data_IF_740111093275
#
_entry.id   IF_740111093275
#
_cell.length_a   1.000
_cell.length_b   1.000
_cell.length_c   1.000
_cell.angle_alpha   90.00
_cell.angle_beta   90.00
_cell.angle_gamma   90.00
#
_symmetry.space_group_name_H-M   'P 1'
#
loop_
_entity.id
_entity.type
_entity.pdbx_description
1 polymer ?
#
# COMPACT_ATOMS: atom_id res chain seq x y z
N UNK A 1 -14.78 -8.45 11.56
CA UNK A 1 -15.53 -7.04 10.46
C UNK A 1 -16.42 -7.12 9.47
N UNK A 2 -16.33 -8.07 8.69
CA UNK A 2 -17.21 -8.47 7.58
C UNK A 2 -18.37 -8.92 8.41
N UNK A 3 -19.10 -9.76 8.81
CA UNK A 3 -19.90 -9.69 9.54
C UNK A 3 -20.90 -8.78 10.41
N UNK A 4 -20.24 -7.53 10.23
CA UNK A 4 -20.87 -6.69 10.80
C UNK A 4 -21.34 -5.02 9.44
N UNK A 5 -20.03 -5.04 8.73
CA UNK A 5 -19.97 -4.60 7.66
C UNK A 5 -20.27 -5.43 6.26
N UNK A 6 -21.42 -4.63 5.49
CA UNK A 6 -21.75 -5.11 4.33
C UNK A 6 -20.82 -4.58 3.50
N UNK A 7 -20.03 -4.95 2.13
CA UNK A 7 -19.53 -4.92 1.32
C UNK A 7 -20.53 -4.20 0.63
N UNK A 8 -20.07 -2.57 0.05
CA UNK A 8 -21.25 -1.82 -0.51
C UNK A 8 -20.10 -0.33 -0.98
N UNK A 9 -20.31 0.12 -2.13
CA UNK A 9 -20.07 0.80 -2.71
C UNK A 9 -20.01 2.23 -1.57
N UNK A 10 -19.11 3.27 -0.97
CA UNK A 10 -19.06 4.52 -0.40
C UNK A 10 -18.72 5.30 -1.08
N UNK A 11 -18.70 6.57 -0.41
CA UNK A 11 -18.16 7.79 -1.13
C UNK A 11 -17.25 8.13 -1.41
N UNK A 12 -16.40 8.93 -2.10
CA UNK A 12 -14.90 9.06 -2.31
C UNK A 12 -13.73 9.09 -1.68
N UNK A 13 -14.35 9.24 -0.20
CA UNK A 13 -13.81 8.96 1.01
C UNK A 13 -13.99 8.05 1.57
N UNK A 14 -12.46 7.10 2.69
CA UNK A 14 -12.57 6.35 3.39
C UNK A 14 -13.56 7.07 4.84
N UNK A 15 -14.49 6.51 4.83
CA UNK A 15 -15.32 6.56 6.34
C UNK A 15 -14.08 6.27 7.38
N UNK A 16 -14.76 7.04 8.77
CA UNK A 16 -13.93 6.29 10.11
C UNK A 16 -13.96 4.88 10.63
N UNK A 17 -13.38 4.81 11.21
CA UNK A 17 -13.91 2.92 12.11
C UNK A 17 -15.14 3.10 12.31
N UNK A 18 -15.57 4.12 13.20
CA UNK A 18 -17.02 4.71 14.03
C UNK A 18 -18.30 4.67 12.64
N UNK A 19 -18.06 5.93 11.78
CA UNK A 19 -18.94 5.80 10.77
C UNK A 19 -19.03 4.02 10.09
N UNK A 20 -18.13 3.66 9.63
CA UNK A 20 -18.52 2.11 9.08
C UNK A 20 -19.51 1.03 10.06
N UNK A 21 -19.21 1.11 11.53
CA UNK A 21 -19.79 0.65 12.61
C UNK A 21 -21.26 0.91 12.34
N UNK A 22 -21.66 1.94 12.27
CA UNK A 22 -23.11 2.70 12.68
C UNK A 22 -23.42 2.69 11.51
N UNK A 23 -23.18 2.62 10.10
CA UNK A 23 -23.68 2.37 8.83
C UNK A 23 -23.78 1.15 8.04
N UNK A 24 -22.88 0.30 9.02
CA UNK A 24 -22.61 -1.04 8.92
C UNK A 24 -22.71 -1.54 7.13
N UNK A 25 -21.97 -0.72 6.69
CA UNK A 25 -21.61 -1.07 5.01
C UNK A 25 -19.94 -0.25 4.88
N UNK A 26 -19.35 -0.83 3.98
CA UNK A 26 -18.15 -0.08 3.30
C UNK A 26 -17.31 -0.78 2.46
N UNK A 27 -16.31 -0.34 1.88
CA UNK A 27 -15.86 -1.40 0.45
C UNK A 27 -14.30 -1.53 1.58
N UNK A 28 -13.58 -1.87 0.56
CA UNK A 28 -12.15 -2.65 1.18
C UNK A 28 -11.50 -1.82 1.91
N UNK A 29 -11.37 -0.34 1.62
CA UNK A 29 -10.89 0.76 2.18
C UNK A 29 -11.63 1.25 3.85
N UNK A 30 -12.74 1.11 3.71
CA UNK A 30 -13.43 1.20 5.48
C UNK A 30 -13.28 0.09 5.92
N UNK A 31 -13.55 -1.27 5.23
CA UNK A 31 -13.78 -2.79 6.08
C UNK A 31 -11.62 -2.75 6.49
N UNK A 32 -10.99 -2.62 5.67
CA UNK A 32 -10.23 -2.87 6.26
C UNK A 32 -9.29 -1.75 7.47
N UNK A 33 -9.78 -0.50 7.24
CA UNK A 33 -9.24 0.09 8.41
C UNK A 33 -9.85 0.19 9.67
N UNK A 34 -11.67 -0.29 9.22
CA UNK A 34 -12.07 -0.86 10.77
C UNK A 34 -11.36 -2.02 11.20
N UNK A 35 -10.85 -2.69 10.33
CA UNK A 35 -10.12 -4.24 11.01
C UNK A 35 -8.62 -4.14 11.73
N UNK A 36 -8.10 -2.75 11.04
CA UNK A 36 -6.77 -2.47 11.86
C UNK A 36 -6.67 -1.31 13.08
N UNK A 37 -8.34 -0.97 13.40
CA UNK A 37 -8.43 -0.15 14.18
C UNK A 37 -9.04 -1.47 15.94
N UNK A 38 -9.58 -2.31 14.62
CA UNK A 38 -9.74 -3.50 16.07
C UNK A 38 -8.61 -4.18 16.17
N UNK A 39 -7.45 -4.82 15.46
CA UNK A 39 -6.90 -4.99 16.22
C UNK A 39 -5.76 -4.29 16.98
N UNK A 40 -5.86 -2.74 16.59
CA UNK A 40 -5.00 -2.21 17.43
C UNK A 40 -5.53 -2.01 18.67
N UNK A 41 -6.84 -2.01 18.83
CA UNK A 41 -7.26 -2.00 20.01
C UNK A 41 -7.13 -2.98 20.95
N UNK A 42 -6.77 -4.23 20.84
CA UNK A 42 -6.09 -5.61 21.39
C UNK A 42 -4.84 -5.58 21.39
N UNK A 43 -4.12 -4.37 21.30
CA UNK A 43 -2.43 -4.44 20.98
C UNK A 43 -2.07 -5.14 20.10
N UNK A 44 -2.61 -5.48 19.03
CA UNK A 44 -1.81 -6.25 17.42
C UNK A 44 -1.24 -5.12 16.87
N UNK A 45 -0.55 -5.09 16.49
CA UNK A 45 0.34 -4.11 15.44
C UNK A 45 -0.35 -4.40 14.10
N UNK A 46 -0.97 -3.55 13.79
CA UNK A 46 -1.54 -3.56 12.36
C UNK A 46 -1.59 -2.05 11.07
N UNK A 47 -1.57 -2.72 9.91
CA UNK A 47 -1.49 -1.51 9.20
C UNK A 47 -2.69 -2.27 7.66
N UNK A 48 -3.08 -0.75 7.11
CA UNK A 48 -3.76 -1.13 6.33
C UNK A 48 -2.83 -1.25 4.93
N UNK A 49 -3.24 -2.05 4.06
CA UNK A 49 -2.18 -2.16 2.77
C UNK A 49 -3.28 -1.71 1.63
N UNK A 50 -2.68 -0.67 0.56
CA UNK A 50 -3.52 -0.80 -0.39
C UNK A 50 -2.36 -0.87 -1.86
N UNK A 51 -3.31 -1.45 -3.02
CA UNK A 51 -2.84 -1.12 -4.15
C UNK A 51 -3.66 -0.59 -5.15
N UNK A 52 -2.71 0.72 -5.62
CA UNK A 52 -3.73 1.73 -6.52
C UNK A 52 -4.41 1.30 -7.83
N UNK A 53 -3.29 0.26 -7.76
CA UNK A 53 -3.83 -0.53 -9.52
C UNK A 53 -3.52 -1.83 -9.59
N UNK A 54 -4.38 -3.11 -9.79
CA UNK A 54 -3.22 -4.74 -10.28
C UNK A 54 -3.00 -4.63 -11.58
N UNK A 55 -1.96 -5.18 -11.58
CA UNK A 55 -1.51 -5.24 -13.11
C UNK A 55 -1.95 -6.28 -14.14
N UNK A 56 -3.44 -6.67 -13.73
CA UNK A 56 -4.63 -6.83 -15.18
C UNK A 56 -5.87 -6.14 -15.20
N UNK A 57 -6.20 -5.46 -14.06
CA UNK A 57 -7.59 -4.09 -14.34
C UNK A 57 -6.58 -3.11 -13.62
N UNK A 58 -7.40 -2.05 -14.04
CA UNK A 58 -7.79 -0.67 -13.55
C UNK A 58 -8.62 -0.65 -12.19
N UNK A 59 -8.55 -1.64 -11.53
CA UNK A 59 -9.21 -2.06 -10.09
C UNK A 59 -7.89 -1.36 -9.13
N UNK A 60 -8.73 -1.28 -7.78
CA UNK A 60 -7.57 -1.01 -6.59
C UNK A 60 -8.24 -1.96 -5.84
N UNK A 61 -7.33 -2.30 -4.61
CA UNK A 61 -7.75 -3.19 -3.48
C UNK A 61 -6.70 -2.66 -2.26
N UNK A 62 -7.58 -2.83 -1.21
CA UNK A 62 -7.29 -2.86 0.50
C UNK A 62 -7.36 -3.69 1.27
N UNK A 63 -6.33 -3.96 1.85
CA UNK A 63 -6.56 -4.69 3.15
C UNK A 63 -5.52 -4.98 4.29
N UNK A 64 -5.38 -5.87 5.25
CA UNK A 64 -4.61 -5.43 6.24
C UNK A 64 -3.23 -6.28 6.33
N UNK A 65 -2.58 -5.57 7.08
CA UNK A 65 -1.49 -6.88 7.84
C UNK A 65 -1.11 -6.70 9.27
N UNK A 66 -1.14 -7.55 9.93
CA UNK A 66 -0.68 -7.95 11.56
C UNK A 66 0.25 -8.10 11.56
N UNK A 67 0.86 -7.66 12.65
CA UNK A 67 2.45 -7.90 13.05
C UNK A 67 2.16 -9.22 14.23
N UNK A 68 2.94 -10.40 13.91
CA UNK A 68 2.92 -11.88 14.33
C UNK A 68 4.15 -12.64 14.13
N UNK A 69 4.30 -13.66 14.77
CA UNK A 69 5.68 -14.43 14.95
C UNK A 69 6.83 -13.57 14.51
N UNK A 70 7.46 -12.35 14.83
CA UNK A 70 8.04 -11.63 14.39
C UNK A 70 8.18 -10.95 12.85
N UNK A 71 7.39 -11.20 12.14
CA UNK A 71 6.87 -10.74 10.95
C UNK A 71 5.39 -9.61 10.71
N UNK A 72 5.08 -9.68 9.12
CA UNK A 72 3.95 -9.06 8.77
C UNK A 72 3.39 -10.27 7.73
N UNK A 73 1.79 -10.67 8.24
CA UNK A 73 1.24 -11.66 7.78
C UNK A 73 -0.35 -10.18 7.27
N UNK A 74 -0.65 -10.75 6.20
CA UNK A 74 -1.87 -10.35 5.79
C UNK A 74 -2.92 -11.36 5.66
N UNK A 75 -4.26 -10.66 5.77
CA UNK A 75 -5.31 -10.84 5.69
C UNK A 75 -6.48 -9.64 5.03
N UNK A 76 -7.57 -10.33 4.42
CA UNK A 76 -8.54 -9.60 3.50
C UNK A 76 -9.39 -9.16 4.62
N UNK A 77 -9.82 -8.37 4.42
CA UNK A 77 -10.99 -7.81 5.50
C UNK A 77 -12.13 -8.27 4.96
N UNK A 78 -12.64 -7.68 3.82
CA UNK A 78 -13.94 -8.07 3.09
C UNK A 78 -14.20 -9.41 2.90
N UNK A 79 -13.15 -10.11 2.95
CA UNK A 79 -13.44 -11.93 2.78
C UNK A 79 -12.18 -12.57 3.32
N UNK A 80 -12.10 -12.47 4.64
CA UNK A 80 -11.08 -13.22 5.53
C UNK A 80 -11.08 -14.96 5.20
N UNK A 81 -9.96 -15.35 5.08
CA UNK A 81 -9.53 -16.75 4.82
C UNK A 81 -8.99 -17.63 6.11
N UNK A 82 -9.48 -18.58 6.60
CA UNK A 82 -9.56 -19.07 8.09
C UNK A 82 -7.76 -19.29 8.28
N UNK A 83 -7.23 -18.62 7.68
CA UNK A 83 -5.29 -18.69 8.25
C UNK A 83 -5.15 -17.62 7.50
N UNK A 84 -3.87 -17.06 7.96
CA UNK A 84 -3.17 -15.57 7.67
C UNK A 84 -2.53 -16.28 6.36
N UNK A 85 -2.03 -15.42 5.41
CA UNK A 85 -1.35 -15.05 4.35
C UNK A 85 -2.18 -15.58 3.17
N UNK A 86 -3.25 -15.90 3.12
CA UNK A 86 -4.23 -16.21 2.48
C UNK A 86 -5.65 -14.84 2.08
N UNK A 87 -5.64 -15.48 0.40
CA UNK A 87 -6.81 -14.41 0.18
C UNK A 87 -7.16 -14.59 -1.08
N UNK A 88 -7.74 -14.35 -2.32
CA UNK A 88 -8.12 -14.19 -3.38
C UNK A 88 -6.92 -13.41 -4.23
N UNK A 89 -6.67 -12.59 -3.92
CA UNK A 89 -5.37 -11.71 -4.27
C UNK A 89 -4.15 -12.31 -4.29
N UNK A 90 -3.98 -13.37 -3.95
CA UNK A 90 -2.43 -13.86 -3.29
C UNK A 90 -1.91 -13.95 -5.23
N UNK A 91 -2.58 -14.43 -6.03
CA UNK A 91 -1.49 -14.59 -7.46
C UNK A 91 -1.69 -13.26 -8.23
N UNK A 92 -2.64 -12.25 -8.07
CA UNK A 92 -2.50 -10.90 -8.58
C UNK A 92 -1.55 -9.78 -7.83
N UNK A 93 -1.73 -10.49 -6.24
CA UNK A 93 -0.42 -9.69 -5.66
C UNK A 93 1.20 -10.27 -5.81
N UNK A 94 1.57 -11.16 -6.31
CA UNK A 94 2.72 -11.93 -6.86
C UNK A 94 3.27 -11.32 -7.97
N UNK A 95 2.19 -10.73 -8.61
CA UNK A 95 2.46 -9.79 -9.97
C UNK A 95 2.05 -8.39 -9.68
N UNK A 96 2.10 -7.91 -8.86
CA UNK A 96 1.54 -6.59 -8.25
C UNK A 96 2.80 -6.01 -8.56
N UNK A 97 2.64 -4.35 -8.83
CA UNK A 97 3.72 -3.21 -9.25
C UNK A 97 4.01 -2.26 -8.27
N UNK A 98 2.31 -2.43 -7.33
CA UNK A 98 3.23 -1.11 -6.49
C UNK A 98 2.39 -1.60 -5.10
N UNK A 99 2.23 -1.81 -3.76
CA UNK A 99 1.70 -2.09 -2.77
C UNK A 99 2.35 -0.86 -1.37
N UNK A 100 1.29 -0.24 -1.22
CA UNK A 100 2.20 0.28 -0.01
C UNK A 100 1.03 1.22 1.14
N UNK A 101 1.91 1.23 2.28
CA UNK A 101 1.12 1.79 3.81
C UNK A 101 1.87 2.71 4.24
N UNK A 102 0.68 3.68 4.90
CA UNK A 102 0.76 4.37 5.71
C UNK A 102 1.21 4.10 6.79
N UNK A 103 2.32 5.40 7.43
CA UNK A 103 2.91 4.83 8.88
C UNK A 103 2.89 6.03 9.19
N UNK A 104 1.84 6.54 10.37
CA UNK A 104 1.44 7.66 11.18
C UNK A 104 2.97 7.74 12.30
N UNK A 105 3.32 8.54 12.48
CA UNK A 105 4.51 9.14 13.55
C UNK A 105 5.88 8.77 13.00
N UNK A 106 7.19 9.08 14.01
CA UNK A 106 8.12 8.20 13.38
C UNK A 106 8.23 6.85 12.58
N UNK A 107 9.06 7.21 11.29
CA UNK A 107 9.97 5.58 10.78
C UNK A 107 11.31 5.65 10.55
N UNK A 108 11.27 4.80 11.12
CA UNK A 108 13.08 4.04 11.01
C UNK A 108 13.21 2.66 10.46
N UNK A 109 12.26 2.37 9.95
CA UNK A 109 12.24 0.88 9.01
C UNK A 109 13.09 0.58 7.77
N UNK A 110 13.07 -0.20 7.58
CA UNK A 110 13.59 -1.03 6.29
C UNK A 110 13.22 -0.99 4.86
N UNK A 111 12.08 -0.69 4.82
CA UNK A 111 10.83 -0.41 3.70
C UNK A 111 11.50 0.73 3.10
N UNK A 112 11.36 0.84 1.62
CA UNK A 112 11.19 1.96 0.76
C UNK A 112 10.35 3.15 1.12
N UNK A 113 10.81 4.07 1.54
CA UNK A 113 10.27 5.57 1.49
C UNK A 113 9.80 5.95 0.59
N UNK A 114 8.44 5.98 0.49
CA UNK A 114 7.94 6.68 -1.27
C UNK A 114 7.91 8.16 -0.95
N UNK A 115 7.18 8.28 0.15
CA UNK A 115 6.76 10.08 0.46
C UNK A 115 6.88 10.38 1.93
N UNK A 116 7.55 11.38 2.21
CA UNK A 116 7.46 11.79 3.84
C UNK A 116 6.09 13.01 3.39
N UNK A 117 5.47 13.27 4.44
CA UNK A 117 4.68 14.59 5.00
C UNK A 117 4.48 14.70 6.81
N UNK A 118 4.16 16.23 6.62
CA UNK A 118 4.17 16.35 8.29
C UNK A 118 3.41 15.20 9.17
N UNK A 119 2.36 14.18 8.70
CA UNK A 119 0.94 13.83 9.20
C UNK A 119 1.84 12.09 9.24
N UNK A 120 2.67 11.60 8.00
CA UNK A 120 2.68 10.17 7.66
C UNK A 120 3.99 9.87 7.13
N UNK A 121 4.71 8.86 6.98
CA UNK A 121 5.49 8.42 5.92
C UNK A 121 4.47 7.35 5.43
N UNK A 122 4.83 7.26 4.06
CA UNK A 122 3.86 6.38 2.64
C UNK A 122 5.19 5.48 2.42
N UNK A 123 4.94 3.92 2.92
CA UNK A 123 6.49 3.22 2.36
C UNK A 123 6.05 1.87 1.54
N UNK A 124 6.74 1.73 0.95
CA UNK A 124 6.91 0.18 -0.29
C UNK A 124 6.54 -0.70 0.58
N UNK A 125 5.77 -1.23 0.26
CA UNK A 125 5.82 -3.30 0.70
C UNK A 125 5.77 -4.15 -0.23
N UNK A 126 5.76 -3.85 -1.04
CA UNK A 126 5.48 -4.72 -2.03
C UNK A 126 6.57 -6.15 -2.18
N UNK A 127 7.65 -6.11 -1.52
CA UNK A 127 8.71 -7.17 -1.41
C UNK A 127 7.83 -7.96 0.01
N UNK A 128 7.15 -7.94 0.52
CA UNK A 128 6.07 -9.14 1.29
C UNK A 128 5.14 -9.78 0.03
N UNK A 129 4.95 -9.65 -0.72
CA UNK A 129 3.67 -10.08 -2.06
C UNK A 129 4.69 -10.67 -3.06
N UNK A 130 5.43 -9.63 -3.35
CA UNK A 130 6.23 -9.94 -5.06
C UNK A 130 7.76 -10.13 -4.88
N UNK A 131 8.32 -10.85 -5.48
CA UNK A 131 9.94 -10.61 -5.61
C UNK A 131 9.94 -9.47 -6.29
N UNK A 132 11.25 -8.94 -5.55
CA UNK A 132 11.62 -7.47 -6.24
C UNK A 132 13.43 -7.83 -6.25
N UNK A 133 13.69 -6.73 -7.46
CA UNK A 133 15.01 -6.72 -7.80
C UNK A 133 14.96 -5.32 -7.50
N UNK A 134 16.64 -4.78 -7.53
CA UNK A 134 16.96 -3.33 -7.30
C UNK A 134 17.40 -2.84 -8.48
N UNK A 135 16.73 -1.48 -8.98
CA UNK A 135 16.89 -1.24 -10.08
C UNK A 135 18.05 0.51 -10.22
N UNK A 136 19.15 0.31 -10.62
CA UNK A 136 19.86 2.02 -10.47
C UNK A 136 19.38 2.30 -12.07
N UNK A 137 18.82 3.89 -11.83
CA UNK A 137 18.76 4.83 -13.24
C UNK A 137 19.86 6.13 -12.71
N UNK A 138 20.68 5.92 -13.68
CA UNK A 138 21.64 6.81 -14.14
C UNK A 138 21.34 7.96 -14.97
N UNK A 139 20.62 9.37 -14.98
CA UNK A 139 20.60 10.21 -15.84
C UNK A 139 21.98 11.34 -15.93
N UNK A 140 21.85 11.15 -17.60
CA UNK A 140 23.18 11.72 -17.82
C UNK A 140 22.67 12.89 -19.03
N UNK A 141 23.81 14.11 -19.46
CA UNK A 141 23.23 14.58 -20.49
C UNK A 141 23.96 14.03 -22.08
N UNK A 142 24.09 15.03 -23.46
CA UNK A 142 24.35 14.03 -24.47
C UNK A 142 25.42 13.91 -24.02
N UNK A 143 26.43 14.71 -23.31
CA UNK A 143 28.10 14.27 -23.49
C UNK A 143 28.37 13.47 -22.20
N UNK A 144 27.45 12.38 -21.74
CA UNK A 144 27.65 11.47 -20.89
C UNK A 144 27.89 12.12 -19.23
N UNK A 145 27.56 13.31 -19.61
CA UNK A 145 27.64 13.91 -17.83
C UNK A 145 26.83 13.82 -16.53
N UNK A 146 26.35 13.46 -15.43
CA UNK A 146 25.33 13.53 -14.28
C UNK A 146 24.52 14.72 -14.73
N UNK A 147 23.70 14.42 -14.61
CA UNK A 147 22.72 15.72 -14.50
C UNK A 147 22.26 15.85 -13.14
N UNK A 148 21.89 16.90 -12.75
CA UNK A 148 21.66 17.41 -11.03
C UNK A 148 20.21 18.00 -11.38
N UNK A 149 19.77 17.60 -10.06
CA UNK A 149 18.03 17.81 -9.59
C UNK A 149 17.09 17.04 -11.40
N UNK A 150 17.42 16.04 -11.88
CA UNK A 150 16.68 15.38 -12.56
C UNK A 150 16.01 14.78 -11.52
N UNK A 151 14.29 14.89 -12.29
CA UNK A 151 13.61 13.74 -11.21
C UNK A 151 13.22 12.78 -12.28
N UNK A 152 12.86 11.54 -11.70
CA UNK A 152 12.76 10.62 -11.85
C UNK A 152 11.22 9.97 -11.41
N UNK A 153 10.73 9.42 -12.49
CA UNK A 153 9.13 9.11 -11.94
C UNK A 153 8.73 7.39 -12.76
N UNK A 154 8.90 6.65 -11.43
CA UNK A 154 8.39 5.64 -11.89
C UNK A 154 6.63 5.39 -11.59
N UNK A 155 6.13 4.93 -12.77
CA UNK A 155 4.69 5.09 -13.12
C UNK A 155 3.87 4.01 -13.38
N UNK A 156 3.52 3.36 -12.40
CA UNK A 156 2.17 1.89 -12.93
C UNK A 156 1.92 2.44 -14.15
N UNK A 157 2.07 1.59 -15.48
CA UNK A 157 1.06 1.42 -16.35
C UNK A 157 0.06 0.78 -16.40
N UNK A 158 -1.59 0.90 -16.59
CA UNK A 158 -2.17 0.48 -16.74
C UNK A 158 -3.54 0.79 -17.48
N UNK A 159 -4.35 -0.05 -17.94
CA UNK A 159 -5.40 0.67 -19.41
C UNK A 159 -5.58 1.72 -20.06
N UNK A 160 -5.88 2.30 -18.44
CA UNK A 160 -6.82 4.28 -18.68
C UNK A 160 -5.47 5.29 -18.48
N UNK A 161 -4.54 5.14 -17.42
CA UNK A 161 -3.82 6.15 -16.90
C UNK A 161 -2.72 5.90 -16.16
N UNK A 162 -1.19 6.48 -16.30
CA UNK A 162 -0.42 6.40 -15.18
C UNK A 162 -0.06 6.74 -13.70
N UNK A 163 -0.17 5.95 -13.21
CA UNK A 163 -0.44 6.78 -11.45
C UNK A 163 1.39 6.78 -11.28
N UNK A 164 1.62 7.67 -10.40
CA UNK A 164 3.07 8.08 -10.25
C UNK A 164 3.22 6.85 -8.74
N UNK A 165 4.21 5.88 -8.70
CA UNK A 165 4.62 4.99 -7.22
C UNK A 165 5.49 5.62 -7.01
N UNK A 166 6.82 5.86 -7.57
CA UNK A 166 7.90 6.35 -6.62
C UNK A 166 8.13 7.80 -7.67
N UNK A 167 9.06 8.93 -7.10
CA UNK A 167 9.40 9.88 -7.29
C UNK A 167 11.09 10.33 -7.07
N UNK A 168 11.65 10.27 -7.38
CA UNK A 168 12.89 10.63 -7.29
C UNK A 168 13.70 11.53 -8.02
N UNK A 169 14.39 12.32 -6.69
CA UNK A 169 15.46 13.27 -7.59
C UNK A 169 17.22 13.16 -7.61
N UNK A 170 17.72 13.68 -8.58
CA UNK A 170 19.03 12.69 -8.51
C UNK A 170 19.88 13.68 -7.80
N UNK A 171 20.65 13.22 -6.97
CA UNK A 171 21.62 13.93 -5.57
C UNK A 171 22.62 14.80 -6.66
N UNK A 172 22.70 16.00 -5.74
CA UNK A 172 24.03 16.44 -6.83
C UNK A 172 25.41 15.62 -6.77
N UNK A 173 26.08 15.44 -7.44
CA UNK A 173 27.53 14.61 -8.05
C UNK A 173 28.88 15.49 -6.81
N UNK A 174 28.82 14.68 -5.97
CA UNK A 174 30.03 14.59 -4.91
C UNK A 174 31.29 14.92 -6.00
#
# INVERSE_FOLDING_TARGET
CHEKANYQPSDARTSSPLATVRTAYGRCGEESTLLVAALRSVGIPARQVYTPRWAHTDDNHAWVEAWADGRWHFLGACEPEPVLDLGWFNAPASRGMLMHTKVFGYYDGSEEVMKTTANYTEINVISNYAACAPLTVTVTDTAGSPVEGATVEFKLYNYAEFYTCLLYTSPSPR
#
